data_IF_528491407924
#
_entry.id   IF_528491407924
#
_cell.length_a   1.000
_cell.length_b   1.000
_cell.length_c   1.000
_cell.angle_alpha   90.00
_cell.angle_beta   90.00
_cell.angle_gamma   90.00
#
_symmetry.space_group_name_H-M   'P 1'
#
loop_
_entity.id
_entity.type
_entity.pdbx_description
1 polymer ?
#
# COMPACT_ATOMS: atom_id res chain seq x y z
N UNK A 1 6.22 -16.15 -14.19
CA UNK A 1 6.71 -14.84 -13.78
C UNK A 1 7.31 -14.32 -13.87
N UNK A 2 8.41 -13.11 -14.39
CA UNK A 2 9.22 -12.97 -14.24
C UNK A 2 9.31 -11.97 -13.46
N UNK A 3 10.08 -11.60 -12.47
CA UNK A 3 9.92 -10.38 -11.42
C UNK A 3 10.62 -9.30 -11.36
N UNK A 4 10.62 -8.77 -12.42
CA UNK A 4 11.07 -7.33 -12.63
C UNK A 4 10.34 -6.51 -12.95
N UNK A 5 11.16 -5.31 -11.82
CA UNK A 5 10.13 -4.10 -12.02
C UNK A 5 9.26 -4.64 -10.31
N UNK A 6 9.44 -4.55 -9.26
CA UNK A 6 9.10 -4.31 -7.96
C UNK A 6 9.00 -2.95 -7.50
N UNK A 7 9.87 -1.52 -8.34
CA UNK A 7 10.02 -0.63 -7.50
C UNK A 7 8.83 0.77 -8.00
N UNK A 8 8.91 1.05 -9.08
CA UNK A 8 8.17 1.86 -9.71
C UNK A 8 6.41 1.76 -9.47
N UNK A 9 6.10 1.23 -10.28
CA UNK A 9 4.52 0.40 -10.48
C UNK A 9 4.09 0.12 -9.37
N UNK A 10 4.55 -0.59 -8.41
CA UNK A 10 4.27 -1.15 -6.87
C UNK A 10 3.81 0.35 -6.22
N UNK A 11 4.75 1.00 -5.97
CA UNK A 11 4.47 2.41 -5.15
C UNK A 11 3.43 2.92 -5.88
N UNK A 12 2.86 3.28 -7.05
CA UNK A 12 2.23 4.11 -8.11
C UNK A 12 0.73 3.57 -7.26
N UNK A 13 0.85 1.88 -7.82
CA UNK A 13 -0.60 1.61 -7.12
C UNK A 13 -0.99 1.63 -5.84
N UNK A 14 0.03 1.14 -5.00
CA UNK A 14 0.08 1.34 -3.41
C UNK A 14 -0.41 2.69 -3.23
N UNK A 15 0.39 3.99 -3.58
CA UNK A 15 -0.16 5.52 -3.40
C UNK A 15 -1.73 5.33 -3.89
N UNK A 16 -2.55 5.35 -5.34
CA UNK A 16 -3.77 5.18 -5.21
C UNK A 16 -4.67 4.39 -4.67
N UNK A 17 -4.08 3.09 -4.05
CA UNK A 17 -4.94 2.34 -2.88
C UNK A 17 -5.01 3.75 -1.81
N UNK A 18 -3.87 3.93 -1.42
CA UNK A 18 -3.51 4.62 -0.29
C UNK A 18 -4.70 5.52 0.10
N UNK A 19 -4.77 6.29 -1.18
CA UNK A 19 -5.53 7.70 -1.23
C UNK A 19 -7.18 7.16 -1.62
N UNK A 20 -7.28 6.01 -2.42
CA UNK A 20 -8.71 5.51 -1.75
C UNK A 20 -9.43 5.28 -0.82
N UNK A 21 -8.54 4.74 0.25
CA UNK A 21 -8.37 4.37 1.98
C UNK A 21 -8.61 5.85 2.67
N UNK A 22 -8.76 6.84 1.85
CA UNK A 22 -8.42 8.37 2.78
C UNK A 22 -7.24 8.38 3.34
N UNK A 23 -6.36 7.41 3.31
CA UNK A 23 -4.81 6.96 3.88
C UNK A 23 -3.44 8.12 2.92
N UNK A 24 -2.53 8.81 3.19
CA UNK A 24 -1.24 9.54 2.53
C UNK A 24 -0.59 8.22 2.59
N UNK A 25 0.12 7.99 1.25
CA UNK A 25 1.38 6.57 1.07
C UNK A 25 2.94 7.62 1.35
N UNK A 26 3.54 6.90 2.45
CA UNK A 26 4.91 7.28 2.78
C UNK A 26 6.09 6.52 2.00
N UNK A 27 5.74 5.13 1.93
CA UNK A 27 6.60 3.94 1.32
C UNK A 27 6.47 2.65 1.23
N UNK A 28 6.95 2.03 0.63
CA UNK A 28 7.15 0.67 0.85
C UNK A 28 8.27 0.10 0.76
N UNK A 29 8.13 -1.26 1.65
CA UNK A 29 9.72 -1.79 2.04
C UNK A 29 9.20 -3.37 1.20
N UNK A 30 9.81 -3.88 -0.02
CA UNK A 30 9.35 -4.99 -0.84
C UNK A 30 10.63 -6.25 0.13
N UNK A 31 11.32 -6.15 0.47
CA UNK A 31 11.93 -6.88 1.40
C UNK A 31 11.32 -7.40 2.79
N UNK A 32 10.22 -6.79 3.39
CA UNK A 32 9.96 -6.64 4.72
C UNK A 32 8.27 -6.92 3.91
N UNK A 33 7.63 -6.94 2.93
CA UNK A 33 6.55 -6.86 2.67
C UNK A 33 5.31 -5.81 3.03
N UNK A 34 5.82 -4.51 3.73
CA UNK A 34 5.48 -3.85 4.09
C UNK A 34 5.11 -2.32 3.41
N UNK A 35 4.10 -1.41 3.60
CA UNK A 35 3.71 -0.49 3.67
C UNK A 35 3.80 0.78 4.64
N UNK A 36 3.91 1.81 4.51
CA UNK A 36 4.10 2.62 5.54
C UNK A 36 2.78 3.82 5.07
N UNK A 37 1.84 4.41 5.99
CA UNK A 37 1.04 5.04 5.42
C UNK A 37 0.67 6.17 6.81
N UNK A 38 0.37 7.66 6.20
CA UNK A 38 0.07 8.27 7.20
C UNK A 38 -1.38 8.13 7.66
N UNK A 39 -2.44 8.40 8.57
CA UNK A 39 -3.68 7.59 9.09
C UNK A 39 -3.93 8.57 10.03
N UNK A 40 -4.98 9.78 9.75
CA UNK A 40 -5.19 10.96 10.57
C UNK A 40 -3.96 11.71 11.26
N UNK A 41 -2.96 11.92 10.60
CA UNK A 41 -1.90 12.74 11.28
C UNK A 41 -0.29 11.30 12.04
N UNK A 42 -1.11 10.04 11.97
CA UNK A 42 -0.14 9.27 12.87
C UNK A 42 0.39 8.33 11.53
N UNK A 43 1.51 8.09 11.77
CA UNK A 43 2.70 7.18 10.81
C UNK A 43 2.48 5.66 10.96
N UNK A 44 1.55 4.89 10.26
CA UNK A 44 1.23 2.81 10.53
C UNK A 44 2.40 2.72 9.74
N UNK A 45 2.74 1.12 10.09
CA UNK A 45 2.91 0.18 8.87
C UNK A 45 2.15 -0.85 8.76
N UNK A 46 1.51 -1.52 7.79
CA UNK A 46 1.08 -2.47 7.64
C UNK A 46 1.89 -3.63 6.60
N UNK A 47 2.05 -4.92 7.07
CA UNK A 47 1.69 -5.81 6.16
C UNK A 47 1.23 -5.66 5.22
N UNK A 48 1.80 -5.63 3.76
CA UNK A 48 1.14 -5.29 2.45
C UNK A 48 -0.16 -5.97 2.21
N UNK A 49 -0.12 -7.42 2.58
CA UNK A 49 -1.22 -7.98 2.61
C UNK A 49 -2.76 -7.59 2.97
N UNK A 50 -2.43 -7.09 4.11
CA UNK A 50 -3.59 -6.72 4.87
C UNK A 50 -4.11 -5.37 4.27
N UNK A 51 -3.04 -4.78 3.94
CA UNK A 51 -3.28 -3.50 3.41
C UNK A 51 -4.15 -3.54 2.08
N UNK A 52 -3.88 -4.19 1.05
CA UNK A 52 -4.63 -4.83 0.09
C UNK A 52 -5.93 -5.47 0.46
N UNK A 53 -5.63 -6.60 1.15
CA UNK A 53 -7.70 -6.93 1.77
C UNK A 53 -8.00 -5.91 1.91
N UNK A 54 -7.67 -5.03 2.65
CA UNK A 54 -8.20 -3.86 3.47
C UNK A 54 -8.95 -3.29 1.91
N UNK A 55 -7.66 -2.56 1.02
CA UNK A 55 -8.21 -1.73 -0.31
C UNK A 55 -9.58 -2.50 -0.75
N UNK A 56 -9.50 -3.98 -1.59
CA UNK A 56 -10.24 -5.16 -1.56
C UNK A 56 -12.13 -4.65 -1.34
N UNK A 57 -11.64 -5.30 0.64
CA UNK A 57 -13.19 -5.10 1.29
C UNK A 57 -13.99 -3.45 0.95
N UNK A 58 -13.16 -2.86 0.88
CA UNK A 58 -13.77 -1.15 0.76
C UNK A 58 -14.14 -0.61 -0.54
N UNK A 59 -13.57 -1.15 -1.72
CA UNK A 59 -13.36 -0.43 -2.65
C UNK A 59 -13.94 -1.51 -4.23
N UNK A 60 -13.69 -2.90 -3.86
CA UNK A 60 -14.24 -3.86 -4.91
C UNK A 60 -15.74 -4.73 -4.86
N UNK A 61 -15.79 -4.78 -3.41
CA UNK A 61 -17.17 -4.73 -2.57
C UNK A 61 -18.99 -4.70 -3.46
#
# INVERSE_FOLDING_TARGET
MHLQDFGRGTRIELSKMAKLLGMKFIGFNPSAQQVSLEVKGKGVTYPLEEFVQQYERQCLS
#
